data_IF_490695264003
#
_entry.id   IF_490695264003
#
_cell.length_a   1.000
_cell.length_b   1.000
_cell.length_c   1.000
_cell.angle_alpha   90.00
_cell.angle_beta   90.00
_cell.angle_gamma   90.00
#
_symmetry.space_group_name_H-M   'P 1'
#
loop_
_entity.id
_entity.type
_entity.pdbx_description
1 polymer ?
#
# COMPACT_ATOMS: atom_id res chain seq x y z
N UNK A 1 -8.56 5.81 0.67
CA UNK A 1 -8.24 5.68 2.47
C UNK A 1 -8.63 6.69 3.07
N UNK A 2 -8.95 6.74 4.43
CA UNK A 2 -10.39 7.70 4.98
C UNK A 2 -10.01 9.19 4.39
N UNK A 3 -9.28 9.34 3.68
CA UNK A 3 -9.37 10.99 3.05
C UNK A 3 -10.14 10.97 1.50
N UNK A 4 -10.71 9.27 0.78
CA UNK A 4 -11.54 9.25 0.21
C UNK A 4 -12.95 9.55 0.99
N UNK A 5 -13.03 10.04 1.97
CA UNK A 5 -14.25 10.31 2.55
C UNK A 5 -15.50 9.17 2.62
N UNK A 6 -16.86 9.48 2.38
CA UNK A 6 -17.36 8.60 2.52
C UNK A 6 -17.70 8.09 0.40
N UNK A 7 -18.17 6.37 0.35
CA UNK A 7 -17.77 5.83 -1.17
C UNK A 7 -19.61 5.85 -1.51
N UNK A 8 -20.01 6.27 -2.53
CA UNK A 8 -21.14 5.33 -3.39
C UNK A 8 -20.84 4.28 -3.94
N UNK A 9 -20.63 2.97 -3.10
CA UNK A 9 -20.41 1.86 -3.78
C UNK A 9 -21.33 1.27 -5.13
N UNK A 10 -22.53 1.88 -4.87
CA UNK A 10 -23.27 1.43 -5.90
C UNK A 10 -22.68 1.93 -7.07
N UNK A 11 -22.56 3.17 -7.23
CA UNK A 11 -21.95 3.82 -8.62
C UNK A 11 -20.72 3.70 -8.83
N UNK A 12 -19.68 3.41 -7.69
CA UNK A 12 -18.36 3.17 -7.71
C UNK A 12 -17.97 2.08 -8.41
N UNK A 13 -18.67 1.07 -8.04
CA UNK A 13 -18.79 -0.65 -8.38
C UNK A 13 -18.75 -0.52 -10.10
N UNK A 14 -19.16 0.41 -10.73
CA UNK A 14 -19.22 0.26 -12.22
C UNK A 14 -18.34 0.29 -13.20
N UNK A 15 -17.28 0.60 -12.36
CA UNK A 15 -15.90 1.41 -12.86
C UNK A 15 -14.64 0.79 -12.33
N UNK A 16 -14.91 0.50 -10.88
CA UNK A 16 -13.50 -0.03 -9.97
C UNK A 16 -13.65 -1.81 -10.32
N UNK A 17 -12.48 -2.29 -11.47
CA UNK A 17 -12.07 -3.39 -11.52
C UNK A 17 -11.30 -3.81 -10.05
N UNK A 18 -10.47 -3.16 -9.23
CA UNK A 18 -9.92 -3.46 -8.03
C UNK A 18 -9.96 -2.39 -6.99
N UNK A 19 -9.79 -2.60 -6.09
CA UNK A 19 -9.47 -1.64 -4.91
C UNK A 19 -8.12 -2.00 -4.01
N UNK A 20 -7.37 -0.84 -4.02
CA UNK A 20 -6.14 -1.03 -2.70
C UNK A 20 -6.23 -0.03 -1.30
N UNK A 21 -7.23 -0.99 -0.63
CA UNK A 21 -7.24 -0.06 1.22
C UNK A 21 -6.07 0.04 1.77
N UNK A 22 -6.28 1.58 2.42
CA UNK A 22 -5.36 1.55 3.98
C UNK A 22 -5.78 0.72 4.63
N UNK A 23 -4.89 -0.06 5.26
CA UNK A 23 -5.39 -0.52 6.89
C UNK A 23 -4.80 0.05 7.71
N UNK A 24 -3.70 0.95 7.38
CA UNK A 24 -2.82 1.18 8.59
C UNK A 24 -1.57 2.65 8.35
N UNK A 25 -1.41 3.47 9.14
CA UNK A 25 -0.46 4.07 8.63
C UNK A 25 0.49 4.36 10.32
N UNK A 26 1.71 3.65 10.01
CA UNK A 26 2.40 2.47 11.01
C UNK A 26 1.52 1.61 11.93
N UNK A 27 2.40 1.25 13.21
CA UNK A 27 2.07 0.51 13.96
C UNK A 27 0.57 1.18 14.83
N UNK A 28 1.01 2.64 15.10
CA UNK A 28 -0.41 3.52 15.90
C UNK A 28 -1.70 3.88 15.31
N UNK A 29 -1.55 3.64 14.23
CA UNK A 29 -2.90 4.25 13.32
C UNK A 29 -3.40 3.46 12.63
N UNK A 30 -4.66 2.90 12.74
CA UNK A 30 -5.86 2.11 11.66
C UNK A 30 -6.43 3.20 11.30
N UNK A 31 -6.62 2.45 9.56
CA UNK A 31 -7.43 3.87 8.98
C UNK A 31 -8.80 3.38 9.65
N UNK A 32 -9.39 4.85 9.73
CA UNK A 32 -11.34 4.82 10.27
C UNK A 32 -12.06 4.51 8.96
N UNK A 33 -11.76 4.29 7.88
CA UNK A 33 -12.76 3.97 7.12
C UNK A 33 -12.05 2.69 6.08
N UNK A 34 -10.75 1.80 6.87
CA UNK A 34 -10.95 0.81 6.26
C UNK A 34 -11.93 -0.27 6.28
N UNK A 35 -12.82 -0.97 7.18
CA UNK A 35 -13.66 -1.97 7.33
C UNK A 35 -15.00 -1.04 6.52
N UNK A 36 -15.49 -0.02 6.67
CA UNK A 36 -16.43 0.09 5.84
C UNK A 36 -16.26 -0.36 4.33
N UNK A 37 -14.39 0.40 4.25
CA UNK A 37 -14.52 -0.06 2.35
C UNK A 37 -14.80 -1.24 2.16
N UNK A 38 -14.26 -2.48 2.69
CA UNK A 38 -13.88 -3.25 2.77
C UNK A 38 -15.41 -4.75 2.84
N UNK A 39 -16.17 -3.73 3.47
CA UNK A 39 -17.84 -3.99 3.58
C UNK A 39 -18.53 -3.76 2.30
N UNK A 40 -18.12 -2.21 1.59
CA UNK A 40 -18.52 -1.89 0.14
C UNK A 40 -17.50 -2.80 -0.99
N UNK A 41 -16.70 -2.81 -0.55
CA UNK A 41 -16.02 -3.77 -2.09
C UNK A 41 -16.68 -4.99 -1.75
N UNK A 42 -17.26 -5.76 -0.94
CA UNK A 42 -18.11 -7.62 -0.74
C UNK A 42 -19.13 -6.94 -1.07
N UNK A 43 -19.72 -6.32 -0.63
CA UNK A 43 -21.24 -5.75 -0.77
C UNK A 43 -21.55 -6.28 -2.91
N UNK A 44 -20.46 -5.25 -3.15
CA UNK A 44 -20.73 -4.70 -4.57
C UNK A 44 -19.89 -5.65 -5.49
N UNK A 45 -19.17 -6.35 -4.87
CA UNK A 45 -18.13 -7.69 -5.61
C UNK A 45 -16.87 -6.92 -5.99
N UNK A 46 -16.72 -5.84 -5.50
CA UNK A 46 -15.21 -5.55 -6.19
C UNK A 46 -14.02 -6.11 -5.33
N UNK A 47 -13.01 -6.55 -5.90
CA UNK A 47 -11.85 -7.24 -5.69
C UNK A 47 -10.85 -6.47 -4.70
N UNK A 48 -10.48 -7.22 -4.04
CA UNK A 48 -9.39 -5.37 -3.02
C UNK A 48 -8.21 -6.47 -2.79
N UNK A 49 -7.08 -5.50 -2.71
CA UNK A 49 -5.95 -5.36 -1.82
C UNK A 49 -6.00 -4.69 -0.80
N UNK A 50 -4.69 -4.76 -0.33
CA UNK A 50 -4.57 -3.65 0.95
C UNK A 50 -3.41 -2.97 0.96
N UNK A 51 -3.20 -1.84 1.75
CA UNK A 51 -1.79 -1.64 1.73
C UNK A 51 -1.53 -1.41 3.26
N UNK A 52 -0.33 -0.75 4.00
CA UNK A 52 -0.01 -0.19 4.96
C UNK A 52 1.35 0.95 4.77
N UNK A 53 1.26 1.79 5.26
CA UNK A 53 2.18 3.42 4.99
C UNK A 53 2.86 2.94 6.14
N UNK A 54 3.99 2.71 6.01
CA UNK A 54 5.23 2.42 6.63
C UNK A 54 5.69 3.76 7.84
N UNK A 55 5.82 3.52 9.51
CA UNK A 55 6.58 4.23 9.91
C UNK A 55 7.49 3.60 10.78
N UNK A 56 7.76 2.33 10.66
CA UNK A 56 8.94 2.40 11.08
C UNK A 56 10.03 2.29 11.60
N UNK A 57 10.94 2.21 12.72
CA UNK A 57 11.78 2.88 12.85
C UNK A 57 13.33 1.97 12.93
N UNK A 58 13.10 0.91 12.74
CA UNK A 58 14.30 0.33 12.26
C UNK A 58 13.76 -1.61 12.04
N UNK A 59 14.85 -2.39 11.49
CA UNK A 59 14.08 -3.43 10.86
C UNK A 59 13.26 -4.31 12.02
N UNK A 60 13.85 -4.35 13.25
CA UNK A 60 13.38 -5.06 14.20
C UNK A 60 11.25 -4.44 14.23
N UNK A 61 11.45 -3.35 14.00
CA UNK A 61 10.61 -2.79 14.33
C UNK A 61 8.96 -2.58 12.53
N UNK A 62 9.75 -2.81 12.08
CA UNK A 62 9.33 -2.91 10.47
C UNK A 62 8.39 -4.56 11.16
N UNK A 63 9.08 -5.34 11.43
CA UNK A 63 8.79 -7.07 11.49
C UNK A 63 7.16 -6.91 12.41
N UNK A 64 7.23 -6.29 13.48
CA UNK A 64 6.14 -4.97 14.60
C UNK A 64 5.09 -5.13 13.50
N UNK A 65 5.25 -4.36 12.60
CA UNK A 65 4.33 -3.35 11.35
C UNK A 65 3.82 -3.99 10.65
N UNK A 66 4.33 -5.12 10.14
CA UNK A 66 4.01 -6.18 9.34
C UNK A 66 3.05 -7.02 10.02
N UNK A 67 3.10 -7.83 11.52
CA UNK A 67 2.60 -8.36 12.22
C UNK A 67 1.36 -7.71 12.28
N UNK A 68 1.28 -6.42 12.53
CA UNK A 68 0.25 -5.65 12.84
C UNK A 68 -1.23 -5.07 11.85
N UNK A 69 -0.40 -5.20 10.48
CA UNK A 69 -0.76 -5.01 9.27
C UNK A 69 -1.74 -6.17 9.00
N UNK A 70 -0.83 -7.50 9.44
CA UNK A 70 -1.35 -8.58 8.43
C UNK A 70 -2.78 -8.90 9.82
N UNK A 71 -2.41 -8.53 11.38
CA UNK A 71 -3.66 -9.12 12.16
C UNK A 71 -4.74 -7.94 12.00
N UNK A 72 -4.39 -6.98 11.18
CA UNK A 72 -5.65 -5.73 11.20
C UNK A 72 -6.26 -5.94 9.72
N UNK A 73 -5.49 -6.72 8.68
CA UNK A 73 -6.19 -7.31 7.38
C UNK A 73 -7.31 -7.75 7.21
N UNK A 74 -7.96 -7.72 6.47
CA UNK A 74 -8.99 -8.95 5.67
C UNK A 74 -8.72 -10.16 5.03
N UNK A 75 -9.17 -11.11 4.94
CA UNK A 75 -8.85 -12.66 4.69
C UNK A 75 -8.58 -12.18 3.28
N UNK A 76 -9.94 -11.65 2.73
CA UNK A 76 -10.49 -11.67 1.21
C UNK A 76 -9.87 -11.32 0.55
N UNK A 77 -8.55 -9.99 0.88
CA UNK A 77 -8.06 -9.44 -0.13
C UNK A 77 -6.68 -10.49 -0.43
N UNK A 78 -6.83 -9.64 -1.98
CA UNK A 78 -5.60 -10.51 -2.88
C UNK A 78 -4.54 -10.57 -2.44
N UNK A 79 -3.64 -9.41 -2.22
CA UNK A 79 -2.23 -9.04 -1.77
C UNK A 79 -2.22 -7.98 -0.88
N UNK A 80 -0.99 -7.90 -0.02
CA UNK A 80 -0.85 -6.77 0.57
C UNK A 80 0.40 -5.98 -0.30
N UNK A 81 0.48 -4.53 0.33
CA UNK A 81 1.50 -3.88 -0.37
C UNK A 81 2.20 -2.89 1.02
N UNK A 82 3.14 -2.98 0.59
CA UNK A 82 4.04 -1.85 1.75
C UNK A 82 3.91 -0.58 1.48
N UNK A 83 3.86 0.42 1.39
CA UNK A 83 3.82 1.47 0.76
C UNK A 83 5.15 2.53 1.88
N UNK A 84 6.13 3.14 1.11
CA UNK A 84 7.45 3.65 1.25
C UNK A 84 7.39 4.75 0.88
N UNK A 85 7.23 5.83 1.80
CA UNK A 85 7.51 7.11 1.11
C UNK A 85 8.48 8.03 2.33
N UNK A 86 7.93 9.32 1.88
CA UNK A 86 9.09 10.47 2.99
C UNK A 86 8.73 10.03 4.27
N UNK A 87 7.76 10.17 4.59
CA UNK A 87 7.64 9.84 6.35
C UNK A 87 8.53 8.39 6.77
N UNK A 88 8.02 7.45 5.88
CA UNK A 88 8.99 6.43 5.85
C UNK A 88 10.19 6.44 6.16
N UNK A 89 10.77 6.91 5.18
CA UNK A 89 12.40 7.59 4.93
C UNK A 89 12.61 8.32 6.77
N UNK A 90 12.12 9.59 6.97
CA UNK A 90 11.86 9.86 8.35
C UNK A 90 11.94 9.47 9.88
N UNK A 91 10.92 8.36 9.27
CA UNK A 91 11.12 6.96 10.37
C UNK A 91 12.33 6.25 10.87
N UNK A 92 12.31 6.12 9.82
CA UNK A 92 13.60 4.85 9.73
C UNK A 92 14.76 5.01 9.16
N UNK A 93 15.00 6.36 8.96
CA UNK A 93 16.30 7.26 8.12
C UNK A 93 17.36 6.21 7.16
N UNK A 94 17.87 6.86 6.36
CA UNK A 94 18.48 5.95 4.90
C UNK A 94 19.21 4.77 5.18
N UNK A 95 19.61 4.83 6.03
CA UNK A 95 20.74 3.81 6.16
C UNK A 95 20.41 2.27 6.37
N UNK A 96 19.27 2.21 7.26
CA UNK A 96 18.67 0.71 7.02
C UNK A 96 16.99 0.25 6.38
N UNK A 97 16.69 1.62 5.76
CA UNK A 97 15.24 1.67 4.85
C UNK A 97 14.85 0.52 4.24
N UNK A 98 16.43 -0.24 3.12
CA UNK A 98 15.81 -1.16 2.16
C UNK A 98 15.61 -2.27 2.92
N UNK A 99 16.33 -2.29 3.84
CA UNK A 99 16.47 -4.14 5.05
C UNK A 99 15.59 -3.64 5.86
N UNK A 100 14.95 -2.86 6.49
CA UNK A 100 13.54 -2.70 6.96
C UNK A 100 12.28 -2.96 6.30
N UNK A 101 12.44 -2.20 4.96
CA UNK A 101 11.33 -2.77 3.89
C UNK A 101 11.63 -4.58 3.79
N UNK A 102 12.54 -4.98 3.24
CA UNK A 102 12.92 -6.34 2.66
C UNK A 102 11.68 -7.32 4.17
N UNK A 103 12.51 -6.98 5.83
CA UNK A 103 12.02 -7.45 6.48
C UNK A 103 10.23 -7.22 6.52
N UNK A 104 9.64 -6.22 6.08
CA UNK A 104 8.25 -6.44 6.51
C UNK A 104 7.77 -6.98 5.61
N UNK A 105 8.36 -6.90 4.13
CA UNK A 105 8.04 -7.92 3.22
C UNK A 105 7.89 -9.39 3.50
N UNK A 106 9.12 -9.81 3.56
CA UNK A 106 9.48 -11.25 4.15
C UNK A 106 8.30 -11.81 5.43
N UNK A 107 8.19 -11.04 6.21
CA UNK A 107 7.17 -11.15 7.43
C UNK A 107 5.76 -11.33 6.95
N UNK A 108 5.53 -10.68 6.02
CA UNK A 108 4.10 -10.74 5.17
C UNK A 108 3.87 -12.37 4.53
N UNK A 109 5.34 -12.39 3.74
CA UNK A 109 4.97 -13.74 2.73
C UNK A 109 5.53 -14.87 3.39
N UNK A 110 6.26 -14.83 4.84
CA UNK A 110 6.32 -15.70 5.34
C UNK A 110 4.76 -16.06 6.10
N UNK A 111 4.07 -15.13 6.11
CA UNK A 111 2.59 -16.31 6.53
C UNK A 111 1.71 -16.53 5.16
N UNK A 112 2.34 -16.46 4.49
CA UNK A 112 1.77 -16.93 2.87
C UNK A 112 0.95 -15.94 2.08
N UNK A 113 1.53 -14.49 2.65
CA UNK A 113 0.85 -13.40 1.62
C UNK A 113 1.68 -13.42 0.26
N UNK A 114 1.06 -12.68 -0.81
CA UNK A 114 1.61 -11.84 -2.04
C UNK A 114 1.63 -10.46 -1.44
N UNK A 115 2.89 -10.13 -1.56
CA UNK A 115 3.08 -8.42 -1.23
C UNK A 115 4.00 -7.89 -2.14
N UNK A 116 3.26 -6.95 -2.71
CA UNK A 116 3.98 -5.45 -3.23
C UNK A 116 4.74 -4.11 -2.90
N UNK A 117 5.39 -4.04 -3.26
CA UNK A 117 6.16 -2.59 -2.79
C UNK A 117 5.59 -1.46 -3.59
N UNK A 118 5.33 -0.80 -3.02
CA UNK A 118 4.78 1.07 -3.31
C UNK A 118 6.12 1.71 -2.87
N UNK A 119 6.31 2.17 -3.56
CA UNK A 119 7.48 3.49 -3.62
C UNK A 119 7.14 4.61 -4.17
N UNK A 120 7.62 5.59 -3.50
CA UNK A 120 7.48 6.85 -4.46
C UNK A 120 8.90 7.32 -5.27
N UNK A 121 8.69 8.01 -6.48
CA UNK A 121 9.43 7.57 -7.55
C UNK A 121 10.64 8.12 -7.24
N UNK A 122 10.89 9.27 -6.92
CA UNK A 122 12.23 9.91 -6.19
C UNK A 122 13.24 8.88 -5.34
N UNK A 123 12.39 7.82 -4.79
CA UNK A 123 13.40 7.46 -3.80
C UNK A 123 14.04 5.83 -4.46
N UNK A 124 13.30 5.66 -5.47
CA UNK A 124 13.23 4.15 -6.12
C UNK A 124 14.61 3.71 -6.25
N UNK A 125 15.79 4.63 -6.81
CA UNK A 125 16.98 4.03 -7.27
C UNK A 125 17.63 4.71 -5.68
N UNK A 126 17.50 5.00 -4.89
CA UNK A 126 18.34 5.66 -3.38
C UNK A 126 17.58 4.48 -2.59
N UNK A 127 18.60 4.75 -1.70
CA UNK A 127 18.46 3.99 -0.01
C UNK A 127 18.54 2.64 -0.51
N UNK A 128 18.84 2.08 -1.42
CA UNK A 128 18.75 0.43 -2.23
C UNK A 128 17.40 0.12 -2.37
N UNK A 129 16.65 0.99 -2.23
CA UNK A 129 15.09 0.05 -2.63
C UNK A 129 14.64 -0.25 -3.98
N UNK A 130 15.59 -0.28 -4.82
CA UNK A 130 15.55 -1.00 -5.66
C UNK A 130 15.93 -2.20 -5.79
N UNK A 131 16.92 -2.46 -4.55
CA UNK A 131 16.84 -4.17 -4.34
C UNK A 131 15.90 -5.01 -3.43
N UNK A 132 15.06 -4.10 -2.88
CA UNK A 132 14.05 -4.84 -2.10
C UNK A 132 13.07 -5.63 -3.30
N UNK A 133 13.02 -7.23 -2.70
CA UNK A 133 12.44 -8.06 -3.41
C UNK A 133 10.73 -8.06 -3.24
N UNK A 134 9.80 -7.98 -3.91
CA UNK A 134 8.23 -7.79 -3.71
C UNK A 134 7.71 -8.95 -4.76
N UNK A 135 6.70 -9.38 -4.98
CA UNK A 135 6.28 -10.12 -5.52
C UNK A 135 5.39 -9.24 -6.86
N UNK A 136 5.51 -7.78 -6.79
CA UNK A 136 4.81 -6.95 -7.92
C UNK A 136 5.31 -5.54 -7.10
N UNK A 137 5.68 -4.48 -8.35
CA UNK A 137 6.46 -3.12 -8.16
C UNK A 137 5.20 -2.26 -8.32
N UNK A 138 4.66 -1.28 -7.56
CA UNK A 138 3.85 -0.23 -7.76
C UNK A 138 4.49 1.21 -8.09
N UNK A 139 4.90 1.96 -9.08
CA UNK A 139 5.56 3.33 -8.81
C UNK A 139 4.43 4.75 -9.45
N UNK A 140 4.46 5.28 -8.38
CA UNK A 140 3.42 6.58 -9.33
C UNK A 140 4.50 7.30 -10.06
N UNK A 141 4.13 7.93 -11.00
CA UNK A 141 4.34 8.70 -11.36
C UNK A 141 3.16 9.71 -12.16
N UNK A 142 3.65 10.95 -12.38
CA UNK A 142 2.19 12.02 -12.37
C UNK A 142 2.54 12.63 -14.09
N UNK A 143 1.63 13.60 -14.45
CA UNK A 143 1.88 14.59 -15.49
C UNK A 143 2.25 13.49 -17.07
N UNK A 144 2.08 12.55 -17.41
CA UNK A 144 1.30 11.68 -18.23
C UNK A 144 2.80 10.99 -18.68
N UNK A 145 3.94 11.05 -18.15
CA UNK A 145 5.22 10.24 -18.56
C UNK A 145 4.87 8.54 -17.24
N UNK A 146 5.40 7.78 -18.22
CA UNK A 146 5.26 6.16 -17.56
C UNK A 146 6.42 6.76 -16.48
N UNK A 147 6.56 5.95 -15.24
CA UNK A 147 7.56 5.68 -14.53
C UNK A 147 8.58 4.92 -15.13
N UNK A 148 9.86 5.66 -14.85
CA UNK A 148 11.69 5.53 -15.46
C UNK A 148 11.72 3.99 -14.96
N UNK A 149 11.12 3.53 -14.76
CA UNK A 149 11.58 1.84 -14.02
C UNK A 149 10.54 1.07 -14.63
N UNK A 150 10.77 0.10 -14.93
CA UNK A 150 9.63 -1.35 -15.11
C UNK A 150 8.76 -1.74 -13.35
N UNK A 151 7.95 -1.75 -13.66
CA UNK A 151 6.76 -2.03 -12.97
C UNK A 151 5.33 -2.41 -13.30
N UNK A 152 5.26 -3.12 -12.38
CA UNK A 152 4.06 -4.14 -12.51
C UNK A 152 2.31 -3.19 -12.54
N UNK A 153 2.25 -1.97 -11.39
CA UNK A 153 1.18 -1.17 -11.53
C UNK A 153 1.67 0.55 -11.57
N UNK A 154 1.43 1.03 -12.29
CA UNK A 154 1.51 2.38 -12.53
C UNK A 154 0.24 3.32 -11.82
N UNK A 155 0.97 4.01 -11.22
CA UNK A 155 -0.03 5.09 -10.15
C UNK A 155 -0.02 6.49 -11.68
N UNK A 156 -0.71 6.32 -12.18
CA UNK A 156 -0.52 8.02 -13.02
C UNK A 156 -1.03 8.94 -12.66
N UNK A 157 -1.51 9.09 -11.76
CA UNK A 157 -2.26 10.67 -11.19
C UNK A 157 -2.97 10.19 -9.57
N UNK A 158 -2.63 11.53 -9.34
CA UNK A 158 -3.57 11.86 -7.94
C UNK A 158 -4.90 12.28 -7.85
N UNK A 159 -4.74 13.08 -9.19
CA UNK A 159 -6.58 14.37 -8.88
C UNK A 159 -7.27 13.60 -9.92
N UNK A 160 -7.50 11.96 -9.91
CA UNK A 160 -8.21 11.10 -10.83
C UNK A 160 -9.57 11.30 -10.23
N UNK A 161 -10.62 10.98 -10.79
CA UNK A 161 -12.13 11.44 -10.73
C UNK A 161 -12.94 9.85 -11.03
N UNK A 162 -13.41 9.25 -10.34
CA UNK A 162 -14.37 7.72 -10.37
C UNK A 162 -15.78 8.22 -10.11
N UNK A 163 -16.55 8.00 -10.24
CA UNK A 163 -18.31 8.35 -10.00
C UNK A 163 -18.49 7.92 -8.92
N UNK A 164 -18.71 8.43 -7.78
CA UNK A 164 -18.94 7.97 -6.45
C UNK A 164 -18.42 7.85 -5.71
N UNK A 165 -16.92 7.96 -5.82
CA UNK A 165 -15.91 8.93 -4.67
C UNK A 165 -15.64 10.56 -5.40
N UNK A 166 -15.98 11.05 -3.90
CA UNK A 166 -15.71 12.52 -4.31
C UNK A 166 -14.50 13.17 -3.35
#
# INVERSE_FOLDING_TARGET
SYHNGNINWAEASNDLELAIIRVQYGSNKVDSKYKEYVQGCKAYGVPFGHYAYGCYTSVQDAIVEARDFMNRADKDAKFLVLDVEDDTLASCGPTNLAKASQAFIDTCRAAGWKVGLYVSHHMYTSYGLNSVSADFLWIPRYGGSKPAYSCDLWQYTETGSVAGIT
#
